data_IF_007755440471
#
_entry.id   IF_007755440471
#
_cell.length_a   1.000
_cell.length_b   1.000
_cell.length_c   1.000
_cell.angle_alpha   90.00
_cell.angle_beta   90.00
_cell.angle_gamma   90.00
#
_symmetry.space_group_name_H-M   'P 1'
#
loop_
_entity.id
_entity.type
_entity.pdbx_description
1 polymer ?
#
# COMPACT_ATOMS: atom_id res chain seq x y z
N UNK A 1 -0.12 6.03 11.35
CA UNK A 1 -0.72 4.99 10.48
C UNK A 1 -1.68 5.43 9.10
N UNK A 2 -1.75 4.62 8.42
CA UNK A 2 -2.72 4.92 7.27
C UNK A 2 -4.46 4.25 7.81
N UNK A 3 -4.57 4.92 7.64
CA UNK A 3 -6.59 4.54 8.19
C UNK A 3 -7.39 4.50 7.22
N UNK A 4 -8.10 3.37 6.84
CA UNK A 4 -8.99 3.58 5.78
C UNK A 4 -10.49 3.80 6.32
N UNK A 5 -11.26 3.83 5.48
CA UNK A 5 -12.79 4.23 5.72
C UNK A 5 -14.17 3.51 5.86
N UNK A 6 -13.55 2.00 5.46
CA UNK A 6 -14.58 0.90 5.80
C UNK A 6 -14.83 0.33 6.58
N UNK A 7 -14.37 0.53 7.70
CA UNK A 7 -15.13 0.75 9.33
C UNK A 7 -14.78 1.69 9.78
N UNK A 8 -15.26 2.09 10.93
CA UNK A 8 -15.53 3.22 11.25
C UNK A 8 -13.86 3.58 12.06
N UNK A 9 -13.09 4.45 12.00
CA UNK A 9 -11.96 5.11 12.48
C UNK A 9 -11.82 5.04 13.74
N UNK A 10 -12.05 3.56 14.47
CA UNK A 10 -11.57 3.53 16.35
C UNK A 10 -9.92 3.64 16.20
N UNK A 11 -9.50 4.32 17.46
CA UNK A 11 -8.29 4.15 17.25
C UNK A 11 -7.81 4.08 19.37
N UNK A 12 -7.18 3.79 19.75
CA UNK A 12 -6.52 4.00 21.20
C UNK A 12 -6.21 4.69 21.59
N UNK A 13 -6.68 5.51 22.53
CA UNK A 13 -6.35 6.86 22.63
C UNK A 13 -5.80 6.59 24.69
N UNK A 14 -4.86 7.20 25.11
CA UNK A 14 -4.59 7.24 25.90
C UNK A 14 -4.81 9.05 26.93
N UNK A 15 -5.29 9.24 27.92
CA UNK A 15 -5.61 10.26 28.83
C UNK A 15 -5.52 9.75 30.29
N UNK A 16 -4.44 10.56 30.83
CA UNK A 16 -3.92 10.14 31.83
C UNK A 16 -3.20 8.73 32.03
N UNK A 17 -3.57 7.81 33.00
CA UNK A 17 -3.40 6.68 32.99
C UNK A 17 -4.40 5.43 32.17
N UNK A 18 -5.69 6.06 31.95
CA UNK A 18 -6.68 5.44 30.97
C UNK A 18 -6.42 5.38 29.52
N UNK A 19 -6.60 3.71 29.16
CA UNK A 19 -6.73 3.55 28.08
C UNK A 19 -8.56 3.53 27.01
N UNK A 20 -8.73 4.01 26.52
CA UNK A 20 -9.84 4.61 25.37
C UNK A 20 -9.84 3.80 24.15
N UNK A 21 -11.54 3.82 23.18
CA UNK A 21 -10.86 3.64 22.36
C UNK A 21 -12.03 4.75 21.46
N UNK A 22 -11.58 5.60 20.80
CA UNK A 22 -12.12 6.56 20.23
C UNK A 22 -12.47 6.60 18.81
N UNK A 23 -13.44 7.83 18.82
CA UNK A 23 -13.70 7.44 16.98
C UNK A 23 -12.74 9.25 16.71
N UNK A 24 -12.66 8.75 15.25
CA UNK A 24 -11.42 10.16 14.39
C UNK A 24 -12.89 10.76 14.28
N UNK A 25 -13.42 11.99 14.40
CA UNK A 25 -14.26 12.22 13.40
C UNK A 25 -13.94 13.59 13.36
N UNK A 26 -13.51 14.14 11.80
CA UNK A 26 -13.25 15.29 11.20
C UNK A 26 -14.43 16.12 11.03
N UNK A 27 -15.73 15.91 11.40
CA UNK A 27 -16.75 16.81 10.99
C UNK A 27 -17.12 17.32 12.48
N UNK A 28 -16.24 16.72 13.66
CA UNK A 28 -16.26 17.63 15.12
C UNK A 28 -15.56 18.52 15.55
N UNK A 29 -15.80 19.97 15.82
CA UNK A 29 -14.88 20.95 16.33
C UNK A 29 -13.81 20.65 17.74
N UNK A 30 -14.63 20.00 18.43
CA UNK A 30 -14.23 19.44 20.01
C UNK A 30 -14.04 17.67 20.21
N UNK A 31 -12.99 17.78 20.85
CA UNK A 31 -13.12 16.06 21.54
C UNK A 31 -13.83 15.95 22.96
N UNK A 32 -14.92 14.96 22.65
CA UNK A 32 -15.47 15.00 23.31
C UNK A 32 -15.65 13.27 23.81
N UNK A 33 -15.58 13.12 25.45
CA UNK A 33 -15.45 11.55 25.84
C UNK A 33 -16.34 11.64 26.98
N UNK A 34 -16.98 10.25 26.82
CA UNK A 34 -17.78 9.57 27.78
C UNK A 34 -17.26 10.03 29.50
N UNK A 35 -18.38 9.97 30.32
CA UNK A 35 -17.54 10.19 31.31
C UNK A 35 -16.84 9.73 32.18
N UNK A 36 -15.48 10.21 32.72
CA UNK A 36 -14.36 9.88 33.16
C UNK A 36 -14.10 11.17 34.10
N UNK A 37 -13.43 10.08 35.03
CA UNK A 37 -12.27 11.20 35.99
C UNK A 37 -11.32 11.73 35.68
N UNK A 38 -10.96 13.18 35.38
CA UNK A 38 -10.12 13.66 34.86
C UNK A 38 -9.54 14.72 36.45
N UNK A 39 -8.66 15.02 36.55
CA UNK A 39 -7.73 15.65 37.42
C UNK A 39 -7.69 17.08 36.74
N UNK A 40 -7.38 17.94 37.48
CA UNK A 40 -7.95 19.87 37.48
C UNK A 40 -9.17 19.79 37.54
N UNK A 41 -9.37 21.77 37.01
CA UNK A 41 -10.66 22.18 37.51
C UNK A 41 -11.27 22.05 36.12
N UNK A 42 -12.70 22.32 35.52
CA UNK A 42 -13.28 22.40 34.66
C UNK A 42 -14.39 23.06 34.79
N UNK A 43 -14.84 23.61 34.05
CA UNK A 43 -16.09 23.92 34.05
C UNK A 43 -17.34 24.26 33.19
N UNK A 44 -18.50 24.49 33.61
CA UNK A 44 -19.63 23.83 32.81
C UNK A 44 -19.96 24.51 31.65
N UNK A 45 -20.09 23.70 30.22
CA UNK A 45 -20.46 23.66 28.77
C UNK A 45 -21.82 23.56 28.52
N UNK A 46 -22.15 24.01 27.63
CA UNK A 46 -23.29 23.07 26.91
C UNK A 46 -22.88 23.41 25.65
N UNK A 47 -22.94 21.90 24.87
CA UNK A 47 -22.43 22.01 23.57
C UNK A 47 -23.48 21.10 22.68
N UNK A 48 -23.84 21.34 21.25
CA UNK A 48 -24.76 21.22 20.41
C UNK A 48 -24.16 20.48 19.29
N UNK A 49 -25.18 19.07 18.55
CA UNK A 49 -25.48 18.16 17.84
C UNK A 49 -26.52 17.47 17.16
N UNK A 50 -26.43 16.47 16.10
CA UNK A 50 -27.61 15.99 15.63
C UNK A 50 -28.35 15.57 16.82
N UNK A 51 -28.55 15.13 18.13
CA UNK A 51 -29.35 14.70 19.10
C UNK A 51 -29.56 16.04 19.77
N UNK A 52 -29.55 16.90 19.51
CA UNK A 52 -29.56 18.55 20.59
C UNK A 52 -28.31 18.98 21.19
N UNK A 53 -28.79 19.26 22.71
CA UNK A 53 -27.50 19.93 23.08
C UNK A 53 -27.59 19.09 24.67
N UNK A 54 -26.02 19.09 25.14
CA UNK A 54 -25.52 17.99 25.95
C UNK A 54 -24.86 18.86 27.04
N UNK A 55 -24.65 18.55 28.33
CA UNK A 55 -23.88 19.59 28.85
C UNK A 55 -22.75 18.70 29.68
N UNK A 56 -21.76 19.74 28.90
CA UNK A 56 -20.44 18.38 29.52
C UNK A 56 -19.29 19.39 30.35
N UNK A 57 -18.45 18.91 30.96
CA UNK A 57 -17.86 19.35 31.72
C UNK A 57 -16.63 19.59 30.57
N UNK A 58 -15.73 20.87 30.52
CA UNK A 58 -14.84 21.10 30.09
C UNK A 58 -13.45 21.57 30.87
N UNK A 59 -12.74 20.73 30.44
CA UNK A 59 -11.30 20.85 31.07
C UNK A 59 -10.16 21.39 30.06
N UNK A 60 -9.43 22.62 30.36
CA UNK A 60 -8.51 23.34 29.42
C UNK A 60 -7.20 22.33 29.47
N UNK A 61 -6.31 22.39 28.29
CA UNK A 61 -5.42 22.10 28.23
C UNK A 61 -4.75 20.48 29.10
N UNK A 62 -5.48 19.74 28.51
CA UNK A 62 -5.29 18.32 28.76
C UNK A 62 -4.50 17.87 27.73
N UNK A 63 -3.64 16.51 28.04
CA UNK A 63 -3.02 16.52 27.70
C UNK A 63 -3.17 14.89 26.72
N UNK A 64 -3.73 14.66 25.79
CA UNK A 64 -3.90 13.37 25.39
C UNK A 64 -3.08 12.52 23.96
N UNK A 65 -2.57 11.26 24.10
CA UNK A 65 -1.96 10.59 22.98
C UNK A 65 -2.58 9.58 22.07
N UNK A 66 -2.80 9.88 21.24
CA UNK A 66 -3.50 9.13 20.00
C UNK A 66 -2.42 8.31 19.13
N UNK A 67 -2.58 7.27 19.08
CA UNK A 67 -1.96 6.57 18.11
C UNK A 67 -0.26 6.58 18.59
N UNK A 68 -0.15 6.59 19.81
CA UNK A 68 1.47 7.08 19.76
C UNK A 68 1.77 8.43 19.50
N UNK A 69 1.18 9.38 19.15
CA UNK A 69 1.07 11.11 18.53
C UNK A 69 0.38 11.63 20.36
N UNK A 70 1.29 12.53 20.82
CA UNK A 70 0.65 13.51 21.88
C UNK A 70 0.47 14.93 20.97
N UNK A 71 -1.53 15.39 22.01
CA UNK A 71 -1.87 16.36 21.95
C UNK A 71 -2.08 16.95 22.39
N UNK A 72 -2.31 18.18 22.97
CA UNK A 72 -3.16 19.24 23.96
C UNK A 72 -4.00 20.11 23.86
N UNK A 73 -4.97 20.25 24.73
CA UNK A 73 -5.86 21.07 24.39
C UNK A 73 -7.27 20.69 25.12
N UNK A 74 -8.57 21.56 24.94
CA UNK A 74 -9.79 20.96 25.30
C UNK A 74 -10.68 19.97 25.11
N UNK A 75 -10.73 19.38 26.47
CA UNK A 75 -11.42 18.01 25.99
C UNK A 75 -12.74 17.98 26.94
N UNK A 76 -13.62 17.72 26.26
CA UNK A 76 -14.92 18.02 27.26
C UNK A 76 -15.58 16.50 27.57
N UNK A 77 -15.88 16.44 28.61
CA UNK A 77 -16.71 15.18 29.54
C UNK A 77 -18.29 15.18 29.57
N UNK A 78 -18.45 14.40 28.75
CA UNK A 78 -20.52 14.06 29.18
C UNK A 78 -20.92 13.03 28.31
N UNK A 79 -22.26 13.26 28.36
CA UNK A 79 -22.86 11.93 28.14
C UNK A 79 -22.94 11.74 26.49
N UNK A 80 -21.76 11.39 25.74
CA UNK A 80 -22.02 10.89 24.59
C UNK A 80 -21.95 9.91 24.34
N UNK A 81 -22.76 9.26 23.55
CA UNK A 81 -22.42 8.30 22.85
C UNK A 81 -21.22 7.25 22.36
N UNK A 82 -20.96 8.02 21.86
CA UNK A 82 -19.36 7.17 21.44
C UNK A 82 -18.04 8.31 22.03
N UNK A 83 -16.83 8.29 22.23
CA UNK A 83 -15.73 8.84 22.39
C UNK A 83 -15.28 9.65 21.19
N UNK A 84 -14.82 11.03 20.82
CA UNK A 84 -14.88 11.41 19.49
C UNK A 84 -13.87 12.17 20.18
N UNK A 85 -12.87 12.03 19.06
CA UNK A 85 -11.31 13.02 18.77
C UNK A 85 -11.56 13.87 17.94
N UNK A 86 -11.96 14.79 18.11
CA UNK A 86 -12.42 16.08 17.36
C UNK A 86 -10.98 16.96 16.78
N UNK A 87 -11.82 18.09 15.79
CA UNK A 87 -10.33 18.71 14.99
C UNK A 87 -9.15 19.37 15.71
N UNK A 88 -10.15 19.92 16.83
CA UNK A 88 -8.58 20.35 17.99
C UNK A 88 -7.61 19.64 18.22
N UNK A 89 -7.98 18.17 18.03
CA UNK A 89 -6.72 17.12 18.29
C UNK A 89 -6.44 16.21 16.94
N UNK A 90 -7.01 16.57 16.12
CA UNK A 90 -6.62 15.80 14.85
C UNK A 90 -5.56 16.69 14.34
N UNK A 91 -5.94 18.35 14.15
CA UNK A 91 -4.52 19.06 13.39
C UNK A 91 -3.52 18.61 14.09
N UNK A 92 -3.29 18.62 15.62
CA UNK A 92 -2.25 18.47 16.38
C UNK A 92 -0.76 17.39 15.80
N UNK A 93 -2.00 16.13 15.40
CA UNK A 93 -1.53 14.65 15.16
C UNK A 93 -0.87 14.75 13.65
N UNK A 94 -1.55 15.80 12.94
CA UNK A 94 -0.96 15.65 11.68
C UNK A 94 -2.26 14.64 11.04
N UNK A 95 -3.30 15.02 10.91
CA UNK A 95 -4.78 14.00 10.52
C UNK A 95 -5.05 14.93 9.39
N UNK A 96 -5.01 13.93 8.07
CA UNK A 96 -5.24 14.95 6.83
C UNK A 96 -6.64 14.10 6.17
N UNK A 97 -7.41 14.34 5.62
CA UNK A 97 -8.58 13.85 4.16
C UNK A 97 -7.35 13.65 3.42
N UNK A 98 -7.53 13.03 2.22
CA UNK A 98 -6.49 12.44 1.20
C UNK A 98 -7.46 12.03 0.02
N UNK A 99 -7.93 13.27 -0.66
CA UNK A 99 -8.95 12.64 -1.88
C UNK A 99 -7.72 12.23 -3.20
N UNK A 100 -6.60 13.16 -2.87
CA UNK A 100 -5.79 13.08 -4.54
C UNK A 100 -5.43 11.71 -4.69
N UNK A 101 -5.30 11.07 -3.81
CA UNK A 101 -5.33 9.52 -4.08
C UNK A 101 -5.81 8.64 -4.47
N UNK A 102 -7.73 8.76 -4.38
CA UNK A 102 -8.78 8.10 -5.12
C UNK A 102 -8.96 8.67 -6.56
N UNK A 103 -8.66 9.74 -6.99
CA UNK A 103 -8.05 10.61 -8.31
C UNK A 103 -7.02 10.06 -8.98
N UNK A 104 -5.96 9.97 -8.22
CA UNK A 104 -4.78 8.85 -9.00
C UNK A 104 -5.02 7.69 -9.18
N UNK A 105 -5.26 6.95 -8.59
CA UNK A 105 -5.96 5.66 -8.15
C UNK A 105 -7.05 5.34 -9.88
N UNK A 106 -7.54 6.32 -10.12
CA UNK A 106 -8.77 6.84 -11.21
C UNK A 106 -8.45 6.77 -12.61
N UNK A 107 -7.17 7.92 -12.66
CA UNK A 107 -6.52 7.79 -14.07
C UNK A 107 -5.78 6.66 -14.09
N UNK A 108 -4.91 5.80 -13.08
CA UNK A 108 -3.92 4.59 -13.89
C UNK A 108 -4.76 3.63 -14.00
N UNK A 109 -5.94 3.19 -13.55
CA UNK A 109 -7.02 2.43 -13.83
C UNK A 109 -8.02 2.52 -15.27
N UNK A 110 -7.86 3.54 -15.50
CA UNK A 110 -8.52 4.25 -16.58
C UNK A 110 -7.57 3.91 -17.73
N UNK A 111 -6.21 4.08 -17.64
CA UNK A 111 -5.30 3.91 -18.55
C UNK A 111 -4.77 2.27 -18.53
N UNK A 112 -5.01 2.34 -17.51
CA UNK A 112 -4.73 0.58 -17.61
C UNK A 112 -6.03 -0.54 -17.90
N UNK A 113 -6.85 0.35 -18.09
CA UNK A 113 -8.17 -0.32 -18.91
C UNK A 113 -8.25 -0.10 -20.43
N UNK A 114 -7.75 1.17 -20.97
CA UNK A 114 -7.23 1.43 -22.80
C UNK A 114 -6.61 0.19 -23.41
N UNK A 115 -5.49 0.00 -22.24
CA UNK A 115 -4.24 -0.92 -22.51
C UNK A 115 -5.01 -2.30 -22.55
N UNK A 116 -6.16 -2.62 -22.05
CA UNK A 116 -6.42 -4.03 -21.87
C UNK A 116 -5.90 -4.53 -20.53
N UNK A 117 -5.18 -4.35 -20.04
CA UNK A 117 -4.40 -4.50 -18.34
C UNK A 117 -5.68 -5.40 -17.61
N UNK A 118 -6.82 -4.39 -17.32
CA UNK A 118 -8.05 -4.76 -16.67
C UNK A 118 -9.18 -4.32 -17.19
N UNK A 119 -10.40 -5.03 -16.23
CA UNK A 119 -11.95 -4.85 -17.45
C UNK A 119 -12.63 -4.35 -15.91
N UNK A 120 -13.56 -3.51 -16.51
CA UNK A 120 -14.36 -3.09 -15.43
C UNK A 120 -15.52 -4.31 -15.06
N UNK A 121 -16.01 -4.43 -14.12
CA UNK A 121 -16.46 -6.08 -13.75
C UNK A 121 -18.05 -5.30 -12.98
N UNK A 122 -18.97 -6.22 -12.90
CA UNK A 122 -20.25 -5.50 -11.78
C UNK A 122 -20.13 -6.25 -10.38
N UNK A 123 -21.24 -5.75 -9.84
CA UNK A 123 -21.36 -6.48 -8.24
C UNK A 123 -21.37 -7.72 -7.64
N UNK A 124 -21.59 -9.07 -9.14
CA UNK A 124 -21.60 -9.96 -8.56
C UNK A 124 -20.98 -10.91 -8.29
N UNK A 125 -19.46 -10.31 -8.76
CA UNK A 125 -18.18 -10.79 -8.05
C UNK A 125 -18.04 -10.40 -6.69
N UNK A 126 -18.08 -11.87 -5.89
CA UNK A 126 -17.53 -11.16 -4.38
C UNK A 126 -16.37 -11.18 -3.84
N UNK A 127 -15.28 -11.00 -4.57
CA UNK A 127 -13.77 -10.85 -4.66
C UNK A 127 -13.34 -9.48 -4.33
N UNK A 128 -12.57 -9.32 -3.55
CA UNK A 128 -12.45 -8.12 -3.52
C UNK A 128 -10.72 -7.90 -2.58
N UNK A 129 -9.65 -7.48 -3.73
CA UNK A 129 -8.57 -7.13 -3.24
C UNK A 129 -8.52 -5.87 -2.85
N UNK A 130 -7.74 -5.34 -1.59
CA UNK A 130 -7.26 -4.32 -1.28
C UNK A 130 -6.41 -3.21 -1.92
N UNK A 131 -6.55 -2.46 -2.77
CA UNK A 131 -5.19 -1.53 -3.37
C UNK A 131 -5.46 -0.23 -2.66
N UNK A 132 -4.26 0.48 -3.00
CA UNK A 132 -3.22 1.65 -2.23
C UNK A 132 -2.75 2.64 -3.67
N UNK A 133 -3.10 3.91 -2.81
CA UNK A 133 -1.77 4.64 -4.13
C UNK A 133 -0.57 5.16 -3.36
N UNK A 134 0.58 4.87 -3.34
CA UNK A 134 1.42 4.88 -3.28
C UNK A 134 2.66 6.29 -3.66
N UNK A 135 3.21 6.81 -2.92
CA UNK A 135 4.33 7.76 -3.78
C UNK A 135 5.88 6.91 -4.15
N UNK A 136 6.66 7.16 -4.73
CA UNK A 136 8.04 6.53 -4.52
C UNK A 136 8.98 8.03 -4.15
N UNK A 137 9.74 7.26 -2.90
CA UNK A 137 10.47 8.13 -2.33
C UNK A 137 11.32 9.77 -3.43
N UNK A 138 10.98 9.59 -4.30
CA UNK A 138 12.18 11.09 -5.32
C UNK A 138 11.12 11.23 -6.19
N UNK A 139 9.83 10.56 -6.18
CA UNK A 139 8.60 10.45 -7.58
C UNK A 139 7.78 11.59 -7.05
N UNK A 140 7.19 12.48 -7.81
CA UNK A 140 5.81 13.46 -7.68
C UNK A 140 4.75 12.41 -8.49
N UNK A 141 4.84 11.39 -8.64
CA UNK A 141 3.92 10.10 -9.33
C UNK A 141 3.41 9.55 -8.38
N UNK A 142 2.03 9.05 -8.62
CA UNK A 142 1.55 8.39 -8.15
C UNK A 142 1.61 6.98 -8.75
N UNK A 143 1.87 5.83 -7.98
CA UNK A 143 1.74 4.68 -8.59
C UNK A 143 0.65 3.40 -7.18
N UNK A 144 0.12 2.52 -8.02
CA UNK A 144 -1.07 1.92 -7.97
C UNK A 144 -0.28 0.71 -7.34
N UNK A 145 -0.33 0.07 -5.52
CA UNK A 145 -0.49 -1.04 -4.76
C UNK A 145 -1.31 -1.71 -4.88
N UNK A 146 -1.16 -3.19 -5.19
CA UNK A 146 -2.34 -4.25 -5.12
C UNK A 146 -1.74 -4.76 -4.04
N UNK A 147 -2.85 -5.57 -3.18
CA UNK A 147 -2.00 -6.06 -1.62
C UNK A 147 -3.03 -7.74 -2.10
N UNK A 148 -1.85 -8.42 -2.48
CA UNK A 148 -2.26 -9.65 -3.26
C UNK A 148 -2.13 -10.65 -2.03
N UNK A 149 -1.69 -10.09 -0.89
CA UNK A 149 -1.11 -11.13 0.25
C UNK A 149 -1.68 -12.43 0.57
N UNK A 150 -3.32 -11.53 0.72
CA UNK A 150 -4.26 -13.14 0.69
C UNK A 150 -4.18 -13.90 -0.62
N UNK A 151 -4.61 -13.47 -1.49
CA UNK A 151 -4.32 -14.48 -2.81
C UNK A 151 -2.69 -15.31 -2.85
N UNK A 152 -2.32 -14.49 -2.25
CA UNK A 152 -0.61 -15.06 -2.12
C UNK A 152 -0.93 -16.39 -1.62
N UNK A 153 -1.44 -16.36 -0.25
CA UNK A 153 -1.54 -17.36 1.06
C UNK A 153 -2.32 -18.83 -0.03
N UNK A 154 -3.49 -17.91 -0.47
CA UNK A 154 -4.42 -19.37 -1.14
C UNK A 154 -4.00 -19.64 -2.28
N UNK A 155 -3.14 -19.72 -3.47
CA UNK A 155 -1.98 -20.12 -4.81
C UNK A 155 -0.74 -20.49 -3.69
N UNK A 156 -0.47 -20.77 -2.42
CA UNK A 156 1.09 -20.56 -1.94
C UNK A 156 1.50 -22.68 -2.71
N UNK A 157 0.43 -23.66 -2.17
CA UNK A 157 0.82 -24.87 -2.94
C UNK A 157 0.75 -24.66 -4.86
N UNK A 158 0.54 -24.35 -5.75
CA UNK A 158 1.07 -23.86 -7.53
C UNK A 158 1.83 -23.22 -7.02
N UNK A 159 2.38 -21.95 -6.24
CA UNK A 159 3.40 -21.41 -6.25
C UNK A 159 4.78 -22.37 -5.82
N UNK A 160 4.82 -23.01 -4.89
CA UNK A 160 5.60 -24.50 -4.32
C UNK A 160 6.21 -25.39 -5.40
N UNK A 161 4.90 -25.88 -5.69
CA UNK A 161 5.25 -27.05 -6.57
C UNK A 161 5.38 -26.30 -8.52
N UNK A 162 5.13 -24.94 -8.47
CA UNK A 162 6.01 -24.74 -10.26
C UNK A 162 7.12 -23.69 -9.93
N UNK A 163 7.39 -23.12 -8.66
CA UNK A 163 8.60 -22.57 -8.58
C UNK A 163 9.84 -23.18 -7.90
N UNK A 164 9.98 -23.67 -7.18
CA UNK A 164 11.37 -24.71 -6.78
C UNK A 164 12.55 -23.80 -7.16
N UNK A 165 12.50 -22.12 -7.09
CA UNK A 165 13.53 -21.78 -7.42
C UNK A 165 14.51 -21.49 -6.37
N UNK A 166 15.31 -22.33 -5.88
CA UNK A 166 16.75 -21.82 -5.10
C UNK A 166 17.09 -20.73 -5.38
N UNK A 167 17.02 -20.01 -4.24
CA UNK A 167 17.58 -18.82 -3.90
C UNK A 167 19.23 -19.00 -4.15
N UNK A 168 19.30 -18.29 -4.79
CA UNK A 168 21.18 -18.49 -5.17
C UNK A 168 22.22 -18.46 -4.11
N UNK A 169 22.53 -19.38 -3.14
CA UNK A 169 23.51 -19.10 -2.09
C UNK A 169 24.64 -17.70 -2.21
N UNK A 170 25.29 -17.66 -3.69
CA UNK A 170 26.38 -17.09 -4.00
C UNK A 170 25.85 -15.71 -4.27
N UNK A 171 24.83 -15.13 -4.24
CA UNK A 171 23.96 -13.70 -4.26
C UNK A 171 24.78 -12.89 -3.04
N UNK A 172 24.30 -13.31 -1.85
CA UNK A 172 24.35 -12.76 -0.72
C UNK A 172 26.15 -12.39 -0.57
N UNK A 173 26.62 -13.18 -1.38
CA UNK A 173 28.37 -12.99 -1.43
C UNK A 173 28.94 -12.32 -2.35
N UNK A 174 28.00 -11.31 -2.93
CA UNK A 174 28.57 -10.54 -4.25
C UNK A 174 28.75 -8.91 -3.43
N UNK A 175 29.73 -8.16 -4.26
CA UNK A 175 30.29 -7.21 -3.74
C UNK A 175 29.39 -5.94 -3.74
N UNK A 176 28.32 -6.08 -5.14
CA UNK A 176 27.26 -5.09 -5.31
C UNK A 176 26.16 -5.95 -5.72
N UNK A 177 25.16 -5.69 -5.55
CA UNK A 177 23.70 -6.14 -5.69
C UNK A 177 22.97 -4.59 -6.33
N UNK A 178 22.38 -5.21 -7.24
CA UNK A 178 20.84 -4.30 -7.94
C UNK A 178 19.63 -5.06 -8.28
N UNK A 179 19.15 -3.89 -7.75
CA UNK A 179 17.41 -4.56 -7.58
C UNK A 179 16.85 -4.21 -8.79
N UNK A 180 16.31 -4.72 -9.61
CA UNK A 180 15.29 -4.11 -10.88
C UNK A 180 13.95 -4.45 -10.86
N UNK A 181 13.24 -3.30 -11.17
CA UNK A 181 11.93 -3.79 -10.81
C UNK A 181 11.48 -4.57 -12.89
N UNK A 182 11.01 -5.29 -12.76
CA UNK A 182 10.16 -5.97 -13.77
C UNK A 182 9.27 -6.72 -13.82
N UNK A 183 8.11 -5.84 -13.12
CA UNK A 183 7.14 -5.84 -12.94
C UNK A 183 5.82 -5.96 -14.26
N UNK A 184 6.49 -4.74 -14.94
CA UNK A 184 5.82 -4.69 -16.76
C UNK A 184 5.54 -5.16 -17.33
N UNK A 185 6.70 -6.34 -17.65
CA UNK A 185 7.29 -7.42 -18.55
C UNK A 185 5.83 -8.32 -18.47
N UNK A 186 5.15 -8.47 -16.62
CA UNK A 186 3.68 -9.42 -17.13
C UNK A 186 2.84 -9.18 -17.45
N UNK A 187 2.61 -7.73 -17.78
CA UNK A 187 1.24 -7.18 -18.16
C UNK A 187 1.24 -7.34 -20.32
N UNK A 188 2.19 -8.60 -20.37
CA UNK A 188 2.52 -8.34 -21.76
C UNK A 188 1.62 -10.43 -21.99
N UNK A 189 1.83 -10.96 -20.76
CA UNK A 189 1.14 -12.28 -20.28
C UNK A 189 -0.33 -12.11 -19.72
N UNK A 190 -1.52 -12.65 -20.80
CA UNK A 190 -2.91 -12.88 -20.22
C UNK A 190 -2.89 -13.91 -19.29
N UNK A 191 -4.14 -13.13 -18.32
CA UNK A 191 -4.20 -14.23 -17.41
C UNK A 191 -5.27 -15.05 -17.78
N UNK A 192 -5.21 -16.39 -17.38
CA UNK A 192 -5.88 -17.65 -17.48
C UNK A 192 -7.87 -16.53 -17.15
N UNK A 193 -8.66 -16.71 -17.93
CA UNK A 193 -10.25 -16.53 -17.32
C UNK A 193 -10.73 -17.09 -16.55
N UNK A 194 -10.61 -17.96 -16.28
CA UNK A 194 -11.46 -18.71 -15.14
C UNK A 194 -10.88 -18.33 -13.63
N UNK A 195 -9.40 -17.39 -13.78
CA UNK A 195 -9.13 -16.89 -12.64
C UNK A 195 -9.31 -15.02 -12.55
N UNK A 196 -9.18 -14.60 -13.11
CA UNK A 196 -9.39 -13.90 -13.79
C UNK A 196 -10.09 -12.44 -12.46
N UNK A 197 -11.37 -13.22 -11.83
CA UNK A 197 -12.63 -13.14 -10.65
C UNK A 197 -11.63 -12.89 -9.61
N UNK A 198 -10.42 -13.71 -9.03
CA UNK A 198 -9.74 -13.51 -7.73
C UNK A 198 -8.95 -12.16 -7.57
N UNK A 199 -8.67 -11.76 -8.90
CA UNK A 199 -8.00 -10.50 -9.16
C UNK A 199 -8.70 -9.49 -8.71
N UNK A 200 -10.19 -9.41 -8.23
CA UNK A 200 -10.80 -8.16 -8.35
C UNK A 200 -10.57 -7.30 -7.44
N UNK A 201 -10.94 -5.81 -7.69
CA UNK A 201 -10.51 -4.60 -6.84
C UNK A 201 -11.30 -3.45 -7.05
N UNK A 202 -11.46 -2.40 -6.20
CA UNK A 202 -12.20 -1.37 -6.35
C UNK A 202 -11.90 -0.35 -5.93
N UNK A 203 -11.95 0.66 -6.40
CA UNK A 203 -11.61 1.97 -6.52
C UNK A 203 -13.15 2.53 -5.52
N UNK A 204 -12.91 2.93 -4.60
CA UNK A 204 -13.79 3.87 -3.93
C UNK A 204 -13.98 5.42 -4.80
N UNK A 205 -15.58 5.70 -4.51
CA UNK A 205 -16.25 6.99 -4.99
C UNK A 205 -15.42 8.13 -3.62
N UNK A 206 -14.91 9.14 -4.25
CA UNK A 206 -14.91 10.20 -3.20
C UNK A 206 -16.18 10.39 -2.42
N UNK A 207 -15.92 10.37 -1.02
CA UNK A 207 -17.24 10.60 -0.09
C UNK A 207 -17.88 9.41 -0.30
N UNK A 208 -17.89 8.10 -0.85
CA UNK A 208 -18.32 7.37 -1.34
C UNK A 208 -19.99 7.71 -1.45
N UNK A 209 -20.15 8.77 -2.76
CA UNK A 209 -21.13 9.32 -2.85
C UNK A 209 -21.95 8.30 -4.16
N UNK A 210 -20.89 7.21 -4.76
CA UNK A 210 -21.53 6.77 -5.65
C UNK A 210 -20.58 5.32 -5.65
N UNK A 211 -21.19 4.78 -6.14
CA UNK A 211 -20.97 2.91 -5.51
C UNK A 211 -19.30 3.07 -6.75
N UNK A 212 -18.31 2.42 -5.81
CA UNK A 212 -16.63 2.20 -6.45
C UNK A 212 -16.73 1.53 -7.94
N UNK A 213 -15.89 1.70 -8.50
CA UNK A 213 -15.27 1.29 -9.48
C UNK A 213 -14.82 -0.01 -9.45
N UNK A 214 -15.45 -1.34 -10.08
CA UNK A 214 -14.89 -2.66 -9.81
C UNK A 214 -14.21 -3.55 -10.83
N UNK A 215 -13.11 -3.23 -11.15
CA UNK A 215 -12.14 -4.03 -12.08
C UNK A 215 -11.58 -5.83 -11.49
N UNK A 216 -11.47 -6.01 -12.81
CA UNK A 216 -10.52 -7.40 -12.67
C UNK A 216 -9.24 -7.25 -13.56
N UNK A 217 -8.32 -8.28 -13.09
CA UNK A 217 -7.25 -8.39 -14.08
C UNK A 217 -7.34 -8.98 -15.22
N UNK A 218 -6.64 -8.99 -16.56
CA UNK A 218 -7.12 -9.41 -17.98
C UNK A 218 -5.66 -10.24 -18.40
N UNK A 219 -4.26 -9.72 -17.23
CA UNK A 219 -2.95 -10.18 -17.62
C UNK A 219 -2.55 -10.23 -15.99
N UNK A 220 -1.24 -10.98 -16.11
CA UNK A 220 -0.52 -11.25 -14.91
C UNK A 220 -0.30 -10.54 -14.00
N UNK A 221 -0.75 -10.19 -13.08
CA UNK A 221 -0.69 -8.67 -12.09
C UNK A 221 0.37 -8.71 -11.25
N UNK A 222 1.17 -7.62 -11.14
CA UNK A 222 2.01 -7.15 -10.53
C UNK A 222 1.58 -7.72 -8.90
N UNK A 223 2.57 -8.37 -8.34
CA UNK A 223 2.57 -8.90 -6.71
C UNK A 223 2.05 -9.87 -6.56
N UNK A 224 1.46 -10.49 -7.27
CA UNK A 224 0.56 -12.16 -7.42
C UNK A 224 1.83 -12.86 -7.85
N UNK A 225 2.40 -13.85 -6.65
CA UNK A 225 3.28 -15.10 -6.31
C UNK A 225 2.95 -15.87 -7.87
N UNK A 226 1.78 -16.61 -8.49
CA UNK A 226 1.28 -16.68 -9.96
C UNK A 226 2.17 -16.00 -11.17
N UNK A 227 2.67 -14.69 -11.32
CA UNK A 227 3.37 -14.04 -12.33
C UNK A 227 4.36 -14.60 -12.70
N UNK A 228 5.47 -14.30 -11.60
CA UNK A 228 7.02 -14.78 -11.83
C UNK A 228 6.44 -16.12 -12.20
N UNK A 229 6.00 -17.28 -11.76
CA UNK A 229 5.80 -18.89 -11.86
C UNK A 229 5.45 -19.04 -13.51
N UNK A 230 4.30 -18.48 -13.64
CA UNK A 230 4.29 -18.39 -15.26
C UNK A 230 5.05 -17.62 -16.65
N UNK A 231 5.45 -16.53 -15.73
CA UNK A 231 6.68 -15.92 -16.81
C UNK A 231 8.10 -16.56 -16.53
N UNK A 232 8.59 -17.48 -15.98
CA UNK A 232 9.63 -18.12 -15.35
C UNK A 232 10.47 -18.26 -16.63
N UNK A 233 9.62 -19.32 -17.46
CA UNK A 233 10.45 -20.11 -18.88
C UNK A 233 10.22 -18.69 -19.76
N UNK A 234 9.72 -17.78 -19.79
CA UNK A 234 10.14 -16.42 -20.73
C UNK A 234 11.17 -15.90 -20.28
N UNK A 235 11.44 -14.94 -19.28
CA UNK A 235 12.28 -14.71 -18.71
C UNK A 235 13.58 -15.44 -18.18
N UNK A 236 14.00 -16.79 -18.41
CA UNK A 236 14.61 -17.41 -18.28
C UNK A 236 15.22 -17.33 -20.21
N UNK A 237 14.67 -17.79 -20.94
CA UNK A 237 14.63 -17.73 -22.49
C UNK A 237 15.24 -16.27 -22.79
N UNK A 238 14.81 -14.66 -22.32
CA UNK A 238 15.16 -13.71 -21.93
C UNK A 238 16.33 -13.50 -21.92
N UNK A 239 17.09 -13.59 -20.49
CA UNK A 239 18.23 -13.84 -20.10
C UNK A 239 18.90 -14.71 -20.65
N UNK A 240 19.03 -15.25 -21.05
CA UNK A 240 20.33 -16.54 -21.51
C UNK A 240 21.19 -15.95 -22.25
N UNK A 241 20.77 -14.62 -23.24
CA UNK A 241 22.14 -14.29 -24.36
C UNK A 241 22.76 -13.85 -22.95
N UNK A 242 22.30 -12.58 -22.35
CA UNK A 242 22.81 -11.84 -21.57
C UNK A 242 23.69 -12.86 -20.68
N UNK A 243 23.04 -14.04 -19.60
CA UNK A 243 24.18 -14.46 -19.27
C UNK A 243 25.46 -15.36 -19.66
N UNK A 244 25.18 -15.82 -21.07
CA UNK A 244 26.23 -16.73 -21.62
C UNK A 244 27.31 -15.70 -22.02
N UNK A 245 27.26 -14.30 -22.33
CA UNK A 245 28.06 -13.16 -22.25
C UNK A 245 28.84 -12.29 -21.05
N UNK A 246 28.13 -12.71 -19.95
CA UNK A 246 28.31 -12.32 -18.84
C UNK A 246 28.60 -13.64 -17.22
N UNK A 247 28.91 -14.32 -17.79
CA UNK A 247 29.36 -15.70 -16.65
C UNK A 247 29.65 -15.05 -15.49
N UNK A 248 30.55 -13.79 -15.06
CA UNK A 248 30.73 -13.36 -13.96
C UNK A 248 29.21 -12.62 -12.63
N UNK A 249 27.78 -12.47 -13.91
CA UNK A 249 26.54 -11.90 -13.26
C UNK A 249 25.99 -12.75 -12.59
N UNK A 250 25.60 -12.71 -11.09
CA UNK A 250 24.29 -13.90 -11.38
C UNK A 250 23.03 -13.21 -10.82
N UNK A 251 22.15 -13.32 -11.84
CA UNK A 251 20.72 -12.74 -11.96
C UNK A 251 19.89 -13.97 -11.39
N UNK A 252 19.01 -13.42 -10.05
CA UNK A 252 18.00 -13.90 -9.58
C UNK A 252 16.72 -13.19 -9.48
N UNK A 253 15.46 -13.95 -10.06
CA UNK A 253 14.35 -13.45 -10.08
C UNK A 253 13.70 -13.72 -8.65
N UNK A 254 12.86 -13.24 -8.13
CA UNK A 254 12.01 -13.63 -6.94
C UNK A 254 10.96 -12.08 -7.15
N UNK A 255 9.52 -12.40 -7.15
CA UNK A 255 8.31 -11.86 -7.42
C UNK A 255 8.47 -10.78 -8.29
N UNK A 256 8.30 -9.36 -8.59
CA UNK A 256 8.54 -8.53 -9.42
C UNK A 256 10.12 -7.67 -9.83
N UNK A 257 10.94 -8.42 -8.94
CA UNK A 257 12.28 -8.20 -9.24
C UNK A 257 13.31 -9.03 -9.48
N UNK A 258 14.25 -8.37 -9.89
CA UNK A 258 15.62 -8.54 -10.41
C UNK A 258 16.77 -8.93 -9.50
N UNK A 259 17.50 -9.35 -8.89
CA UNK A 259 18.55 -9.24 -8.27
C UNK A 259 20.07 -9.57 -8.88
N UNK A 260 20.38 -8.95 -9.17
CA UNK A 260 21.24 -8.45 -10.19
C UNK A 260 22.79 -8.36 -9.31
N UNK A 261 23.75 -9.41 -9.31
CA UNK A 261 25.21 -9.43 -8.04
C UNK A 261 26.04 -9.66 -9.01
N UNK A 262 27.25 -9.05 -8.23
CA UNK A 262 28.91 -9.02 -8.96
C UNK A 262 29.55 -8.72 -8.22
N UNK A 263 31.00 -9.32 -8.12
CA UNK A 263 32.22 -8.47 -7.69
C UNK A 263 32.75 -7.58 -9.01
N UNK A 264 32.22 -6.81 -9.34
CA UNK A 264 33.16 -5.70 -10.58
C UNK A 264 33.14 -5.23 -9.59
N UNK A 265 34.12 -3.74 -10.03
CA UNK A 265 33.87 -2.38 -9.21
C UNK A 265 32.75 -2.08 -9.89
N UNK A 266 32.44 -1.08 -8.57
CA UNK A 266 30.81 -0.22 -8.55
C UNK A 266 30.42 0.46 -9.95
N UNK A 267 31.93 0.80 -11.13
CA UNK A 267 31.11 1.38 -12.32
C UNK A 267 31.30 0.43 -12.93
N UNK A 268 31.74 -0.70 -12.88
CA UNK A 268 31.70 -1.55 -14.29
C UNK A 268 30.01 -2.22 -13.84
N UNK A 269 30.05 -2.70 -12.60
CA UNK A 269 28.78 -2.91 -11.94
C UNK A 269 27.80 -2.41 -12.50
N UNK A 270 27.29 -1.00 -12.89
CA UNK A 270 26.49 0.11 -13.15
C UNK A 270 26.61 -0.05 -14.76
N UNK A 271 27.58 -0.27 -15.28
CA UNK A 271 27.39 -0.29 -16.77
C UNK A 271 26.97 -1.64 -17.03
N UNK A 272 27.05 -3.31 -16.46
CA UNK A 272 26.58 -4.34 -16.39
C UNK A 272 25.14 -4.09 -16.30
N UNK A 273 24.54 -3.08 -15.16
CA UNK A 273 23.42 -2.81 -15.47
C UNK A 273 22.76 -2.17 -15.89
N UNK A 274 23.07 -1.55 -16.69
CA UNK A 274 22.60 -0.48 -17.90
C UNK A 274 22.37 -1.38 -19.50
N UNK A 275 23.70 -2.34 -19.44
CA UNK A 275 23.39 -3.42 -20.54
C UNK A 275 22.51 -4.59 -20.47
N UNK A 276 22.36 -4.80 -18.97
CA UNK A 276 20.88 -5.83 -19.24
C UNK A 276 19.77 -4.66 -19.49
N UNK A 277 19.51 -3.47 -18.29
CA UNK A 277 18.27 -2.79 -18.92
C UNK A 277 18.05 -2.59 -20.48
N UNK A 278 19.02 -2.76 -21.76
CA UNK A 278 18.86 -2.06 -22.55
C UNK A 278 18.43 -3.35 -23.32
N UNK A 279 19.02 -4.75 -23.00
CA UNK A 279 18.69 -5.76 -23.28
C UNK A 279 17.29 -6.06 -22.72
N UNK A 280 16.89 -5.87 -22.26
CA UNK A 280 15.18 -6.18 -21.51
C UNK A 280 14.21 -5.50 -22.18
N UNK A 281 14.85 -3.78 -22.54
CA UNK A 281 14.09 -2.81 -23.34
C UNK A 281 13.92 -3.31 -24.68
N UNK A 282 14.55 -3.97 -25.43
CA UNK A 282 14.64 -4.76 -26.87
C UNK A 282 13.22 -5.80 -26.73
N UNK A 283 13.35 -6.28 -25.73
CA UNK A 283 11.50 -6.71 -24.81
C UNK A 283 10.35 -5.98 -25.32
N UNK A 284 10.78 -4.76 -24.83
CA UNK A 284 9.82 -4.00 -24.48
C UNK A 284 9.42 -4.01 -23.11
N UNK A 285 10.23 -4.08 -22.41
CA UNK A 285 10.45 -4.11 -21.06
C UNK A 285 11.21 -2.99 -20.24
N UNK A 286 10.46 -2.16 -19.37
CA UNK A 286 11.09 -1.01 -18.74
C UNK A 286 11.44 -1.60 -17.04
N UNK A 287 12.34 -1.52 -16.58
CA UNK A 287 13.12 -1.69 -15.64
C UNK A 287 13.36 -0.69 -14.50
N UNK A 288 13.23 0.28 -13.87
CA UNK A 288 13.58 0.90 -13.38
C UNK A 288 14.12 0.37 -11.79
N UNK A 289 15.29 1.20 -11.57
CA UNK A 289 16.06 0.60 -10.13
C UNK A 289 15.21 1.09 -9.12
N UNK A 290 15.06 -0.22 -8.37
CA UNK A 290 14.42 -0.32 -6.86
C UNK A 290 15.43 0.54 -5.74
N UNK A 291 16.59 -0.06 -5.74
CA UNK A 291 17.78 0.09 -4.56
C UNK A 291 18.93 -0.33 -5.24
N UNK A 292 19.81 0.40 -5.07
CA UNK A 292 21.54 0.27 -5.19
C UNK A 292 21.59 -0.53 -3.62
N UNK A 293 21.75 -1.80 -3.46
CA UNK A 293 22.06 -1.65 -2.59
C UNK A 293 24.09 -2.08 -2.23
N UNK A 294 24.70 -1.65 -1.10
CA UNK A 294 26.34 -1.71 -0.83
C UNK A 294 26.02 -2.11 0.52
N UNK A 295 26.55 -3.24 0.16
CA UNK A 295 26.44 -4.38 1.41
C UNK A 295 25.71 -5.17 1.90
N UNK A 296 25.90 -6.69 2.38
CA UNK A 296 25.18 -7.46 2.83
C UNK A 296 24.38 -6.73 4.40
#
# INVERSE_FOLDING_TARGET
>A
PQITLWQRPLVTVRIGEQLLEALLDTGADDTVLKELDLPGRWKPKMIGGIGGFIKVKQYDNMSIEIEGKKATGTVLIGPTPVNIIGRNMLTQIGCTLNFEKIKALTEICQEMEKEGKISKIGPENPYNTPIFAIKKKDSTKWRKLVDFRELNKRTQDFWEVQLGIPHPAGLKKKKSVTVLDVGDAYFSVPLDEGFRKYTAFTIPSTNNETPGIRYQYNVLPQGWKGSPAIFQSSMTKILEPFREQNPEIVIYQYMDDLYVGSDLEIEQHRAKIEELREHLLKWGFTTPDKKHQKEP
#
